data_IF_893557717618
#
_entry.id   IF_893557717618
#
_cell.length_a   1.000
_cell.length_b   1.000
_cell.length_c   1.000
_cell.angle_alpha   90.00
_cell.angle_beta   90.00
_cell.angle_gamma   90.00
#
_symmetry.space_group_name_H-M   'P 1'
#
loop_
_entity.id
_entity.type
_entity.pdbx_description
1 polymer ?
#
# COMPACT_ATOMS: atom_id res chain seq x y z
N UNK A 1 3.99 -23.50 -49.93
CA UNK A 1 4.95 -24.76 -49.97
C UNK A 1 5.24 -24.89 -48.56
N UNK A 2 5.05 -26.56 -47.97
CA UNK A 2 4.69 -27.04 -46.18
C UNK A 2 5.91 -26.80 -45.75
N UNK A 3 5.69 -26.66 -44.34
CA UNK A 3 6.87 -26.52 -43.45
C UNK A 3 5.85 -27.51 -42.73
N UNK A 4 5.41 -28.92 -42.83
CA UNK A 4 5.18 -29.86 -41.70
C UNK A 4 6.36 -31.16 -42.15
N UNK A 5 7.51 -31.17 -40.91
CA UNK A 5 8.25 -32.60 -40.34
C UNK A 5 9.26 -31.54 -39.56
N UNK A 6 8.90 -31.73 -38.65
CA UNK A 6 10.15 -32.02 -37.43
C UNK A 6 9.52 -32.31 -35.95
N UNK A 7 9.19 -33.12 -35.84
CA UNK A 7 8.48 -33.74 -34.61
C UNK A 7 8.47 -35.09 -34.47
N UNK A 8 9.41 -35.94 -34.47
CA UNK A 8 9.36 -37.65 -34.50
C UNK A 8 10.53 -37.85 -33.93
N UNK A 9 10.62 -38.36 -32.65
CA UNK A 9 11.63 -39.23 -31.81
C UNK A 9 12.57 -38.06 -30.81
N UNK A 10 12.30 -38.86 -29.85
CA UNK A 10 12.30 -39.94 -28.97
C UNK A 10 11.69 -40.17 -27.38
N UNK A 11 11.04 -41.05 -26.81
CA UNK A 11 10.88 -41.87 -25.75
C UNK A 11 11.59 -42.50 -25.66
N UNK A 12 12.50 -42.25 -23.91
CA UNK A 12 13.05 -43.82 -23.49
C UNK A 12 12.66 -43.60 -21.78
N UNK A 13 12.13 -44.76 -21.42
CA UNK A 13 11.83 -44.44 -20.31
C UNK A 13 12.89 -44.89 -18.92
N UNK A 14 13.21 -43.66 -18.31
CA UNK A 14 13.94 -44.12 -16.93
C UNK A 14 13.12 -44.71 -15.86
N UNK A 15 13.68 -45.61 -15.12
CA UNK A 15 12.96 -46.70 -14.13
C UNK A 15 12.99 -46.47 -12.43
N UNK A 16 11.76 -46.55 -12.09
CA UNK A 16 11.40 -46.20 -10.61
C UNK A 16 12.58 -46.39 -9.80
N UNK A 17 12.75 -45.58 -9.06
CA UNK A 17 13.55 -45.57 -7.67
C UNK A 17 12.60 -45.40 -6.73
N UNK A 18 12.77 -45.72 -5.21
CA UNK A 18 12.50 -45.64 -3.99
C UNK A 18 12.27 -44.46 -3.64
N UNK A 19 10.95 -44.14 -3.35
CA UNK A 19 10.57 -43.10 -1.94
C UNK A 19 10.59 -43.75 -0.98
N UNK A 20 11.14 -43.59 -0.20
CA UNK A 20 10.81 -43.73 1.45
C UNK A 20 9.87 -42.59 2.15
N UNK A 21 8.92 -43.66 3.10
CA UNK A 21 7.90 -42.74 3.56
C UNK A 21 8.48 -41.85 4.52
N UNK A 22 8.28 -40.57 4.63
CA UNK A 22 8.74 -39.63 5.91
C UNK A 22 7.00 -39.56 6.61
N UNK A 23 7.17 -40.19 7.88
CA UNK A 23 6.03 -40.57 8.46
C UNK A 23 6.18 -39.41 9.63
N UNK A 24 5.54 -38.21 9.38
CA UNK A 24 5.00 -37.09 9.59
C UNK A 24 4.11 -37.01 10.72
N UNK A 25 4.18 -37.06 12.18
CA UNK A 25 3.42 -37.21 13.43
C UNK A 25 2.66 -35.87 13.01
N UNK A 26 1.48 -35.89 12.78
CA UNK A 26 0.74 -35.08 12.92
C UNK A 26 -0.39 -34.97 14.45
N UNK A 27 -0.13 -34.31 15.09
CA UNK A 27 -0.87 -33.86 17.12
C UNK A 27 -1.70 -33.43 16.23
N UNK A 28 -2.87 -34.12 16.03
CA UNK A 28 -4.54 -33.51 15.99
C UNK A 28 -4.93 -32.66 17.72
N UNK A 29 -4.87 -31.36 17.30
CA UNK A 29 -5.53 -30.73 18.75
C UNK A 29 -7.00 -30.79 17.78
N UNK A 30 -7.72 -31.60 18.54
CA UNK A 30 -9.60 -31.49 18.20
C UNK A 30 -9.83 -30.50 19.34
N UNK A 31 -10.02 -29.23 18.68
CA UNK A 31 -10.63 -28.10 19.07
C UNK A 31 -12.17 -28.28 18.85
N UNK A 32 -12.62 -28.42 19.80
CA UNK A 32 -14.63 -27.86 19.75
C UNK A 32 -15.08 -26.43 18.95
N UNK A 33 -15.44 -26.61 18.05
CA UNK A 33 -15.79 -25.17 17.54
C UNK A 33 -17.12 -25.05 17.98
N UNK A 34 -17.66 -23.88 18.82
CA UNK A 34 -18.64 -23.60 19.27
C UNK A 34 -19.48 -22.62 17.68
N UNK A 35 -20.56 -23.61 17.36
CA UNK A 35 -20.94 -22.80 16.11
C UNK A 35 -21.76 -21.84 15.99
N UNK A 36 -21.27 -20.52 16.42
CA UNK A 36 -21.92 -19.30 15.99
C UNK A 36 -22.48 -19.04 14.63
N UNK A 37 -23.94 -19.09 14.33
CA UNK A 37 -23.97 -18.58 13.09
C UNK A 37 -24.83 -17.17 13.52
N UNK A 38 -24.41 -16.38 13.05
CA UNK A 38 -25.13 -14.89 12.83
C UNK A 38 -26.73 -15.00 12.27
N UNK A 39 -27.52 -13.77 12.17
CA UNK A 39 -28.92 -13.69 11.87
C UNK A 39 -29.53 -13.77 10.65
N UNK A 40 -28.08 -13.79 9.50
CA UNK A 40 -27.98 -13.60 8.05
C UNK A 40 -27.11 -14.97 7.34
N UNK A 41 -27.23 -15.69 8.13
CA UNK A 41 -26.55 -16.77 7.78
C UNK A 41 -24.88 -16.67 6.78
N UNK A 42 -24.41 -15.31 7.42
CA UNK A 42 -22.90 -15.12 7.16
C UNK A 42 -21.76 -15.50 8.35
N UNK A 43 -21.17 -16.10 8.39
CA UNK A 43 -19.90 -16.64 9.43
C UNK A 43 -19.07 -15.33 9.03
N UNK A 44 -18.70 -14.95 10.24
CA UNK A 44 -17.69 -14.13 10.15
C UNK A 44 -16.20 -14.77 11.04
N UNK A 45 -15.11 -14.50 10.58
CA UNK A 45 -14.17 -15.62 10.81
C UNK A 45 -13.80 -15.95 11.84
N UNK A 46 -13.78 -17.07 12.49
CA UNK A 46 -13.18 -17.48 13.60
C UNK A 46 -11.61 -17.20 13.89
N UNK A 47 -11.12 -16.04 14.33
CA UNK A 47 -9.80 -16.17 14.52
C UNK A 47 -9.38 -16.50 15.18
N UNK A 48 -8.55 -17.55 15.66
CA UNK A 48 -7.87 -18.82 16.98
C UNK A 48 -7.97 -17.91 18.04
N UNK A 49 -8.24 -18.07 19.14
CA UNK A 49 -8.31 -17.11 20.38
C UNK A 49 -6.71 -17.61 20.52
N UNK A 50 -6.05 -18.12 19.91
CA UNK A 50 -4.42 -18.44 20.27
C UNK A 50 -3.62 -17.05 20.33
N UNK A 51 -4.36 -16.35 18.67
CA UNK A 51 -3.52 -15.62 18.61
C UNK A 51 -4.31 -14.24 18.77
N UNK A 52 -5.54 -13.87 19.34
CA UNK A 52 -6.40 -12.85 19.81
C UNK A 52 -6.87 -13.69 21.13
N UNK A 53 -6.37 -13.10 21.91
CA UNK A 53 -7.37 -13.36 23.42
C UNK A 53 -8.14 -12.19 23.62
N UNK A 54 -8.02 -10.90 23.48
CA UNK A 54 -8.54 -9.73 23.84
C UNK A 54 -9.89 -9.89 22.95
N UNK A 55 -11.30 -10.35 23.86
CA UNK A 55 -12.88 -10.31 23.03
C UNK A 55 -12.98 -8.65 22.42
N UNK A 56 -12.63 -7.77 22.49
CA UNK A 56 -13.03 -6.66 22.14
C UNK A 56 -12.19 -6.07 20.46
N UNK A 57 -10.79 -6.65 20.14
CA UNK A 57 -10.32 -7.24 19.26
C UNK A 57 -11.18 -8.54 18.31
N UNK A 58 -11.44 -9.63 18.81
CA UNK A 58 -12.28 -10.33 17.94
C UNK A 58 -13.69 -9.99 17.54
N UNK A 59 -14.18 -9.36 18.17
CA UNK A 59 -15.43 -8.56 18.42
C UNK A 59 -15.12 -7.44 16.71
N UNK A 60 -14.11 -6.69 16.98
CA UNK A 60 -13.38 -5.53 15.87
C UNK A 60 -13.17 -6.73 14.35
N UNK A 61 -12.41 -7.51 14.72
CA UNK A 61 -12.29 -8.29 13.27
C UNK A 61 -13.05 -8.87 12.57
N UNK A 62 -14.25 -9.52 13.57
CA UNK A 62 -15.67 -10.17 13.28
C UNK A 62 -16.44 -8.82 12.54
N UNK A 63 -16.38 -7.41 12.46
CA UNK A 63 -16.97 -6.54 12.03
C UNK A 63 -16.85 -5.80 10.86
N UNK A 64 -15.46 -6.59 10.48
CA UNK A 64 -15.24 -6.19 9.21
C UNK A 64 -16.37 -6.78 8.30
N UNK A 65 -16.85 -5.64 7.11
CA UNK A 65 -17.55 -5.97 6.12
C UNK A 65 -17.40 -6.08 4.82
N UNK A 66 -17.61 -6.99 3.91
CA UNK A 66 -17.53 -7.19 2.68
C UNK A 66 -18.55 -5.90 1.62
N UNK A 67 -17.71 -5.14 1.21
CA UNK A 67 -18.58 -4.45 0.40
C UNK A 67 -18.78 -4.74 -1.42
N UNK A 68 -17.81 -5.58 -1.44
CA UNK A 68 -17.47 -5.72 -3.09
C UNK A 68 -17.18 -7.46 -3.32
N UNK A 69 -18.05 -7.95 -2.90
CA UNK A 69 -18.07 -9.97 -3.64
C UNK A 69 -16.28 -9.96 -2.97
N UNK A 70 -16.02 -9.55 -1.75
CA UNK A 70 -14.12 -10.28 -1.86
C UNK A 70 -13.24 -9.26 -2.63
N UNK A 71 -13.48 -8.34 -3.11
CA UNK A 71 -12.75 -7.39 -3.67
C UNK A 71 -12.56 -5.72 -2.86
N UNK A 72 -13.63 -5.62 -2.15
CA UNK A 72 -13.38 -4.54 -1.05
C UNK A 72 -14.01 -4.57 0.34
N UNK A 73 -13.47 -4.46 0.97
CA UNK A 73 -13.92 -4.33 2.58
C UNK A 73 -14.15 -3.19 3.50
N UNK A 74 -14.62 -2.78 4.29
CA UNK A 74 -14.48 -1.82 5.43
C UNK A 74 -14.29 -2.43 6.84
N UNK A 75 -13.38 -1.60 7.59
CA UNK A 75 -13.01 -1.95 8.85
C UNK A 75 -13.32 -0.94 9.76
N UNK A 76 -14.07 -0.50 10.82
CA UNK A 76 -14.11 0.02 11.82
C UNK A 76 -13.19 -0.03 13.00
N UNK A 77 -12.10 0.19 12.69
CA UNK A 77 -10.22 -0.10 13.48
C UNK A 77 -10.91 0.57 15.08
N UNK A 78 -11.15 -0.51 15.87
CA UNK A 78 -11.53 0.03 17.03
C UNK A 78 -10.37 -0.33 18.22
N UNK A 79 -9.51 -0.67 18.31
CA UNK A 79 -8.36 -1.42 19.08
C UNK A 79 -7.49 -0.30 19.16
N UNK A 80 -6.61 0.03 20.10
CA UNK A 80 -5.06 0.74 20.24
C UNK A 80 -4.28 0.23 19.44
N UNK A 81 -3.54 0.33 18.11
CA UNK A 81 -2.40 0.39 17.43
C UNK A 81 -1.18 0.28 18.02
N UNK A 82 -1.11 1.16 19.26
CA UNK A 82 0.18 1.60 19.74
C UNK A 82 1.17 2.21 18.94
N UNK A 83 0.82 3.45 18.84
CA UNK A 83 1.59 4.02 17.27
C UNK A 83 2.61 4.78 18.17
N UNK A 84 2.50 5.40 19.29
CA UNK A 84 3.80 6.35 19.83
C UNK A 84 4.99 5.26 20.55
N UNK A 85 4.42 3.59 20.96
CA UNK A 85 5.26 2.51 21.01
C UNK A 85 5.74 2.00 19.95
N UNK A 86 4.92 2.03 18.63
CA UNK A 86 6.06 2.20 16.99
C UNK A 86 6.85 2.76 17.25
N UNK A 87 6.53 4.16 17.26
CA UNK A 87 7.20 5.37 16.84
C UNK A 87 8.71 5.05 18.08
N UNK A 88 8.53 4.93 19.03
CA UNK A 88 9.59 4.91 19.79
C UNK A 88 10.65 3.56 19.82
N UNK A 89 10.06 2.51 18.47
CA UNK A 89 10.47 1.19 18.39
C UNK A 89 11.82 1.42 17.05
N UNK A 90 11.27 2.67 16.45
CA UNK A 90 12.17 2.78 15.60
C UNK A 90 12.33 1.39 14.56
N UNK A 91 11.55 0.97 14.02
CA UNK A 91 11.85 0.22 13.44
C UNK A 91 11.66 0.44 11.70
N UNK A 92 12.86 -0.08 11.34
CA UNK A 92 13.07 0.00 9.62
C UNK A 92 13.17 -0.59 8.83
N UNK A 93 12.62 -2.29 9.28
CA UNK A 93 12.26 -3.59 8.54
C UNK A 93 11.17 -3.74 8.38
N UNK A 94 10.76 -4.20 7.32
CA UNK A 94 9.26 -4.92 6.77
C UNK A 94 9.19 -6.39 8.21
N UNK A 95 10.15 -7.30 8.67
CA UNK A 95 10.33 -7.74 9.10
C UNK A 95 10.39 -7.54 10.76
N UNK A 96 10.73 -5.96 10.79
CA UNK A 96 10.15 -5.56 12.03
C UNK A 96 9.28 -5.48 12.39
N UNK A 97 8.13 -4.13 11.15
CA UNK A 97 6.97 -4.14 11.54
C UNK A 97 6.19 -5.59 11.53
N UNK A 98 5.68 -5.88 11.06
CA UNK A 98 5.19 -7.89 11.18
C UNK A 98 5.41 -8.16 12.52
N UNK A 99 6.58 -8.00 12.93
CA UNK A 99 7.15 -8.38 14.04
C UNK A 99 6.65 -7.65 15.38
N UNK A 100 6.41 -6.42 15.25
CA UNK A 100 5.56 -5.48 15.78
C UNK A 100 4.17 -5.72 16.26
N UNK A 101 3.51 -5.79 15.38
CA UNK A 101 2.02 -6.08 15.13
C UNK A 101 1.94 -7.26 15.54
N UNK A 102 2.63 -8.36 16.07
CA UNK A 102 1.97 -9.79 16.12
C UNK A 102 2.56 -10.01 17.39
N UNK A 103 3.26 -8.83 17.91
CA UNK A 103 4.09 -9.14 19.59
C UNK A 103 3.43 -8.18 20.23
N UNK A 104 2.51 -7.13 19.83
CA UNK A 104 1.87 -6.06 20.39
C UNK A 104 0.56 -5.99 20.10
N UNK A 105 0.14 -5.83 18.64
CA UNK A 105 -1.32 -6.08 18.37
C UNK A 105 -2.20 -7.26 18.65
N UNK A 106 -1.22 -8.60 18.01
CA UNK A 106 -1.92 -9.55 18.41
C UNK A 106 -0.84 -10.57 19.51
N UNK A 107 -1.66 -11.49 20.09
CA UNK A 107 -0.96 -12.17 21.28
C UNK A 107 -0.06 -13.12 20.80
N UNK A 108 0.93 -13.31 19.52
CA UNK A 108 1.35 -14.51 18.92
C UNK A 108 2.79 -14.05 19.03
N UNK A 109 3.92 -14.90 20.08
CA UNK A 109 5.25 -14.68 20.05
C UNK A 109 6.04 -15.00 19.02
N UNK A 110 5.46 -15.24 17.46
CA UNK A 110 6.16 -15.69 16.51
C UNK A 110 6.23 -14.48 15.19
N UNK A 111 7.18 -13.95 14.90
CA UNK A 111 7.47 -13.30 14.08
C UNK A 111 7.76 -13.84 12.85
N UNK A 112 7.30 -14.11 11.69
CA UNK A 112 7.33 -14.83 10.77
C UNK A 112 9.44 -14.55 9.85
N UNK A 113 9.93 -15.01 10.10
CA UNK A 113 11.33 -14.83 9.91
C UNK A 113 12.04 -14.11 8.49
N UNK A 114 10.81 -14.50 7.64
CA UNK A 114 11.21 -14.16 5.95
C UNK A 114 9.95 -13.24 5.33
N UNK A 115 9.54 -12.19 5.85
CA UNK A 115 7.99 -11.41 5.10
C UNK A 115 9.12 -10.57 4.25
N UNK A 116 9.09 -10.68 3.20
CA UNK A 116 9.45 -9.58 2.24
C UNK A 116 8.36 -9.22 1.30
N UNK A 117 8.16 -7.99 1.94
CA UNK A 117 6.91 -7.16 1.07
C UNK A 117 7.82 -5.80 -0.01
N UNK A 118 7.19 -6.43 -1.04
CA UNK A 118 7.76 -5.81 -2.43
C UNK A 118 6.77 -4.31 -2.99
N UNK A 119 7.49 -3.74 -3.29
CA UNK A 119 6.85 -2.16 -3.46
C UNK A 119 6.88 -1.65 -4.70
N UNK A 120 7.05 -2.52 -5.41
CA UNK A 120 6.78 -2.13 -7.00
C UNK A 120 5.73 -1.25 -7.52
N UNK A 121 4.89 -0.17 -6.87
CA UNK A 121 3.84 0.02 -7.28
C UNK A 121 3.66 1.40 -7.96
N UNK A 122 2.56 1.33 -9.50
CA UNK A 122 2.34 2.33 -10.03
C UNK A 122 1.50 3.37 -9.52
N UNK A 123 1.77 4.77 -9.49
CA UNK A 123 0.40 5.81 -8.50
C UNK A 123 -0.18 7.23 -9.47
N UNK A 124 -0.67 7.56 -9.35
CA UNK A 124 -0.96 8.84 -9.65
C UNK A 124 -1.86 9.74 -9.03
N UNK A 125 -1.47 11.23 -8.42
CA UNK A 125 -2.50 11.69 -7.33
C UNK A 125 -2.71 13.04 -8.11
N UNK A 126 -3.53 13.89 -7.39
CA UNK A 126 -3.64 15.31 -7.90
C UNK A 126 -4.36 16.18 -6.67
N UNK A 127 -4.53 17.48 -7.02
CA UNK A 127 -5.28 18.52 -6.05
C UNK A 127 -6.10 19.46 -6.36
N UNK A 128 -7.67 19.27 -6.64
CA UNK A 128 -8.47 20.66 -7.60
C UNK A 128 -9.18 21.52 -6.48
N UNK A 129 -9.92 22.26 -6.96
CA UNK A 129 -11.16 22.88 -6.39
C UNK A 129 -12.15 22.56 -7.15
N UNK A 130 -13.35 22.48 -6.39
CA UNK A 130 -14.82 22.54 -7.05
C UNK A 130 -15.81 23.59 -7.16
N UNK A 131 -16.43 24.01 -8.25
CA UNK A 131 -16.88 25.33 -8.52
C UNK A 131 -17.64 25.23 -7.55
N UNK A 132 -17.65 24.87 -6.34
CA UNK A 132 -18.39 24.79 -5.12
C UNK A 132 -17.78 25.84 -4.47
N UNK A 133 -16.20 25.71 -4.47
CA UNK A 133 -14.86 26.16 -3.00
C UNK A 133 -14.10 25.01 -2.45
N UNK A 134 -15.13 23.85 -3.04
CA UNK A 134 -14.30 22.37 -1.93
C UNK A 134 -13.22 22.06 -2.54
N UNK A 135 -12.05 21.44 -1.51
CA UNK A 135 -10.65 21.33 -2.57
C UNK A 135 -11.07 19.82 -1.78
N UNK A 136 -10.48 19.48 -2.84
CA UNK A 136 -10.86 17.94 -3.22
C UNK A 136 -8.67 17.29 -3.87
N UNK A 137 -8.90 16.11 -3.42
CA UNK A 137 -7.21 15.35 -4.23
C UNK A 137 -7.68 13.95 -4.35
N UNK A 138 -7.37 13.66 -5.85
CA UNK A 138 -7.82 12.06 -6.25
C UNK A 138 -6.39 11.76 -6.10
N UNK A 139 -6.53 10.44 -6.35
CA UNK A 139 -5.40 8.99 -5.98
C UNK A 139 -6.05 8.03 -7.04
N UNK A 140 -4.81 7.59 -7.77
CA UNK A 140 -5.30 5.75 -8.11
C UNK A 140 -3.97 4.92 -7.58
N UNK A 141 -4.12 4.33 -7.12
CA UNK A 141 -3.28 3.10 -6.35
C UNK A 141 -3.04 2.05 -7.56
N UNK A 142 -2.00 2.07 -8.31
CA UNK A 142 -1.77 0.88 -9.45
C UNK A 142 -0.94 -0.23 -8.79
N UNK A 143 -1.16 -1.55 -9.02
CA UNK A 143 -0.10 -2.18 -8.10
C UNK A 143 -0.79 -3.61 -8.77
N UNK A 144 -0.05 -4.57 -9.64
CA UNK A 144 0.16 -5.97 -10.42
C UNK A 144 -0.24 -6.81 -8.99
N UNK A 145 -1.54 -7.41 -8.89
CA UNK A 145 -1.64 -8.91 -8.12
C UNK A 145 -1.44 -10.06 -8.70
N UNK A 146 -0.95 -10.19 -10.45
CA UNK A 146 -0.48 -11.10 -11.34
C UNK A 146 -2.39 -11.43 -11.42
N UNK A 147 -2.45 -12.89 -11.14
CA UNK A 147 -4.10 -13.29 -11.62
C UNK A 147 -4.94 -13.38 -9.96
N UNK A 148 -4.00 -12.60 -9.03
CA UNK A 148 -4.58 -12.42 -7.94
C UNK A 148 -5.75 -11.45 -7.83
N UNK A 149 -6.99 -12.12 -6.60
CA UNK A 149 -8.28 -11.22 -6.40
C UNK A 149 -7.27 -9.55 -6.34
N UNK A 150 -8.13 -8.53 -6.03
CA UNK A 150 -7.94 -7.56 -5.40
C UNK A 150 -8.08 -7.35 -3.80
N UNK A 151 -7.73 -6.78 -3.16
CA UNK A 151 -7.70 -7.04 -1.69
C UNK A 151 -7.79 -5.88 -0.57
N UNK A 152 -8.46 -5.03 -1.39
CA UNK A 152 -8.48 -3.59 -0.82
C UNK A 152 -9.16 -3.43 0.25
N UNK A 153 -9.22 -2.83 1.45
CA UNK A 153 -9.95 -2.08 2.53
C UNK A 153 -10.08 -0.84 3.05
N UNK A 154 -10.84 -0.41 3.15
CA UNK A 154 -11.01 0.82 4.02
C UNK A 154 -11.15 0.73 5.39
N UNK A 155 -9.93 1.59 6.15
CA UNK A 155 -9.85 1.26 7.22
C UNK A 155 -10.27 2.75 8.26
N UNK A 156 -11.44 2.84 8.62
CA UNK A 156 -11.45 3.93 9.76
C UNK A 156 -11.09 3.58 11.18
N UNK A 157 -10.24 4.81 11.52
CA UNK A 157 -9.27 4.72 12.60
C UNK A 157 -9.75 6.35 13.76
N UNK A 158 -10.03 6.00 15.24
CA UNK A 158 -10.43 6.81 15.74
C UNK A 158 -9.55 6.67 17.20
N UNK A 159 -8.59 6.78 17.03
CA UNK A 159 -6.85 6.75 18.50
C UNK A 159 -7.49 7.80 19.38
N UNK A 160 -7.64 7.57 20.82
CA UNK A 160 -7.61 8.26 21.68
C UNK A 160 -6.86 9.82 21.77
N UNK A 161 -7.13 11.08 21.29
CA UNK A 161 -6.48 12.09 22.00
C UNK A 161 -5.75 12.31 20.48
N UNK A 162 -6.19 11.51 18.96
CA UNK A 162 -5.23 11.97 18.04
C UNK A 162 -6.66 12.47 16.74
N UNK A 163 -6.03 12.57 15.55
CA UNK A 163 -7.12 12.43 14.57
C UNK A 163 -7.92 11.11 14.03
N UNK A 164 -9.52 11.68 13.59
CA UNK A 164 -9.78 10.12 13.43
C UNK A 164 -9.33 10.36 11.57
N UNK A 165 -9.66 9.49 10.98
CA UNK A 165 -9.00 9.08 9.39
C UNK A 165 -9.47 7.88 8.58
N UNK A 166 -9.49 7.89 7.56
CA UNK A 166 -10.34 6.94 6.63
C UNK A 166 -8.83 6.96 6.15
N UNK A 167 -8.37 5.38 5.68
CA UNK A 167 -7.03 5.13 4.84
C UNK A 167 -7.67 3.53 4.19
N UNK A 168 -7.10 4.09 2.54
CA UNK A 168 -7.08 2.49 1.93
C UNK A 168 -5.65 1.99 2.10
N UNK A 169 -6.37 0.47 2.25
CA UNK A 169 -5.15 -0.39 2.76
C UNK A 169 -4.82 -1.52 1.46
N UNK A 170 -3.81 -2.56 0.99
CA UNK A 170 -3.88 -3.37 0.17
C UNK A 170 -3.41 -4.69 1.00
N UNK A 171 -4.39 -5.54 1.23
CA UNK A 171 -4.17 -6.95 1.69
C UNK A 171 -2.91 -7.62 1.70
N UNK A 172 -2.79 -7.43 0.40
CA UNK A 172 -1.62 -8.33 -0.84
C UNK A 172 -0.74 -7.77 0.23
N UNK A 173 -0.13 -6.84 0.58
CA UNK A 173 1.34 -6.47 1.77
C UNK A 173 1.44 -7.33 2.86
N UNK A 174 0.66 -8.09 3.13
CA UNK A 174 0.73 -8.66 4.40
C UNK A 174 0.41 -10.12 3.90
N UNK A 175 1.28 -10.97 2.90
CA UNK A 175 1.29 -12.26 2.38
C UNK A 175 -0.62 -12.44 2.24
N UNK A 176 -1.50 -12.17 2.25
CA UNK A 176 -2.38 -12.54 2.27
C UNK A 176 -2.89 -12.51 0.46
N UNK A 177 -1.94 -13.69 0.09
CA UNK A 177 -2.15 -13.61 -1.80
C UNK A 177 -3.36 -14.89 -1.04
N UNK A 178 -4.05 -15.09 -2.21
CA UNK A 178 -5.36 -15.91 -2.66
C UNK A 178 -6.19 -16.55 -1.99
N UNK A 179 -6.10 -16.32 -0.46
CA UNK A 179 -7.06 -16.99 0.32
C UNK A 179 -7.83 -16.32 1.32
N UNK A 180 -7.48 -15.24 1.79
CA UNK A 180 -8.16 -14.33 1.91
C UNK A 180 -9.75 -13.89 1.79
N UNK A 181 -9.42 -13.67 0.64
CA UNK A 181 -10.97 -13.01 -0.36
C UNK A 181 -11.97 -14.07 -1.02
N UNK A 182 -11.13 -14.89 -1.28
CA UNK A 182 -11.63 -16.04 -2.14
C UNK A 182 -12.85 -16.86 -1.08
N UNK A 183 -12.85 -16.81 0.14
CA UNK A 183 -13.31 -17.06 1.91
C UNK A 183 -14.18 -15.72 2.15
N UNK A 184 -14.27 -14.85 1.60
CA UNK A 184 -15.79 -13.88 1.95
C UNK A 184 -16.62 -14.02 0.71
N UNK A 185 -15.92 -14.45 -0.58
CA UNK A 185 -16.98 -14.16 -1.49
C UNK A 185 -17.70 -15.92 -1.78
N UNK A 186 -17.08 -16.99 -1.87
CA UNK A 186 -17.68 -18.04 -2.12
C UNK A 186 -18.03 -19.61 -1.27
N UNK A 187 -17.76 -19.40 0.15
CA UNK A 187 -18.20 -20.39 0.84
C UNK A 187 -17.64 -20.19 2.25
N UNK A 188 -18.60 -19.14 2.39
CA UNK A 188 -18.37 -19.57 4.12
C UNK A 188 -18.40 -21.12 5.10
N UNK A 189 -18.28 -22.13 4.42
CA UNK A 189 -18.04 -23.75 4.91
C UNK A 189 -16.78 -23.66 5.08
N UNK A 190 -15.93 -23.04 4.03
CA UNK A 190 -14.75 -23.82 3.98
C UNK A 190 -13.69 -23.34 4.98
N UNK A 191 -14.23 -22.51 5.87
CA UNK A 191 -12.93 -21.97 6.41
C UNK A 191 -11.90 -22.49 7.31
N UNK A 192 -10.78 -23.01 6.73
CA UNK A 192 -9.65 -24.26 7.14
C UNK A 192 -9.38 -23.60 8.44
N UNK A 193 -8.76 -24.02 9.37
CA UNK A 193 -7.93 -23.56 10.76
C UNK A 193 -6.34 -22.78 10.09
N UNK A 194 -6.02 -23.06 8.94
CA UNK A 194 -4.82 -22.51 8.47
C UNK A 194 -5.27 -21.20 8.01
N UNK A 195 -6.52 -20.45 7.31
CA UNK A 195 -7.16 -19.31 7.29
C UNK A 195 -7.55 -18.67 7.88
N UNK A 196 -7.63 -19.23 9.55
CA UNK A 196 -8.47 -18.21 10.74
C UNK A 196 -6.90 -17.60 11.11
N UNK A 197 -6.10 -18.39 11.11
CA UNK A 197 -4.79 -17.79 11.32
C UNK A 197 -3.93 -16.51 10.73
N UNK A 198 -4.64 -16.10 9.48
CA UNK A 198 -4.05 -14.86 8.50
C UNK A 198 -4.69 -13.99 8.83
N UNK A 199 -6.14 -14.10 9.76
CA UNK A 199 -7.09 -12.92 10.32
C UNK A 199 -6.35 -11.99 11.22
N UNK A 200 -5.07 -12.43 12.28
CA UNK A 200 -4.81 -11.58 12.40
C UNK A 200 -4.00 -10.59 12.49
N UNK A 201 -3.58 -10.88 11.07
CA UNK A 201 -2.52 -9.79 10.11
C UNK A 201 -3.23 -8.87 9.91
N UNK A 202 -4.85 -8.46 9.92
CA UNK A 202 -5.83 -7.33 10.07
C UNK A 202 -5.40 -6.20 11.12
N UNK A 203 -5.27 -6.70 12.29
CA UNK A 203 -4.06 -5.99 13.41
C UNK A 203 -3.35 -4.67 12.96
N UNK A 204 -2.59 -5.05 11.65
CA UNK A 204 -1.55 -4.49 11.48
C UNK A 204 -2.19 -3.42 10.32
N UNK A 205 -3.15 -3.23 9.55
CA UNK A 205 -3.84 -2.40 8.78
C UNK A 205 -3.66 -0.93 9.28
N UNK A 206 -3.76 -0.55 10.20
CA UNK A 206 -3.40 1.01 10.61
C UNK A 206 -1.87 1.20 10.22
N UNK A 207 -1.33 0.70 9.85
CA UNK A 207 0.08 0.59 9.28
C UNK A 207 0.58 0.40 7.74
N UNK A 208 -0.52 -0.04 7.02
CA UNK A 208 -0.11 -0.83 5.48
C UNK A 208 -1.28 0.22 5.15
N UNK A 209 -1.69 1.48 5.19
CA UNK A 209 -2.10 2.43 4.47
C UNK A 209 -1.34 3.11 3.07
N UNK A 210 -1.71 3.21 2.06
CA UNK A 210 -0.97 3.59 1.11
C UNK A 210 -1.58 4.97 0.68
N UNK A 211 -2.37 5.55 1.31
CA UNK A 211 -2.93 6.92 1.19
C UNK A 211 -4.50 6.91 1.95
N UNK A 212 -5.32 8.13 2.83
CA UNK A 212 -5.64 8.47 3.32
C UNK A 212 -6.00 9.97 4.12
N UNK A 213 -7.53 9.69 4.56
CA UNK A 213 -7.74 11.79 4.63
C UNK A 213 -7.87 11.47 6.71
N UNK A 214 -8.10 12.28 7.10
CA UNK A 214 -7.89 12.98 8.41
C UNK A 214 -9.23 13.87 8.15
N UNK A 215 -9.49 13.85 9.82
CA UNK A 215 -10.66 14.58 10.13
C UNK A 215 -10.77 16.12 10.07
N UNK A 216 -9.52 16.47 10.06
CA UNK A 216 -9.28 17.89 10.02
C UNK A 216 -8.85 18.73 8.14
N UNK A 217 -9.13 16.99 7.33
CA UNK A 217 -8.77 17.72 5.88
C UNK A 217 -7.63 17.50 5.67
N UNK A 218 -6.69 17.09 6.29
CA UNK A 218 -5.30 16.48 5.58
C UNK A 218 -5.29 15.63 4.95
N UNK A 219 -4.54 15.31 3.81
CA UNK A 219 -4.71 13.49 3.27
C UNK A 219 -3.29 13.52 2.62
N UNK A 220 -2.82 12.01 2.63
CA UNK A 220 -1.65 11.88 2.06
C UNK A 220 -1.51 10.61 1.34
N UNK A 221 -0.82 10.77 0.15
CA UNK A 221 -0.58 8.82 -0.53
C UNK A 221 0.80 8.86 -0.85
N UNK A 222 1.19 7.83 -1.18
CA UNK A 222 2.67 7.24 -1.28
C UNK A 222 2.58 7.04 -2.65
N UNK A 223 3.70 7.75 -3.26
CA UNK A 223 4.17 6.96 -4.95
C UNK A 223 5.55 6.66 -5.24
N UNK A 224 5.68 5.46 -5.86
CA UNK A 224 7.13 4.76 -5.85
C UNK A 224 7.73 5.63 -7.00
N UNK A 225 9.50 5.43 -6.46
CA UNK A 225 10.04 5.97 -7.66
C UNK A 225 11.40 5.37 -7.85
N UNK A 226 11.95 4.96 -8.80
CA UNK A 226 12.63 4.07 -8.89
C UNK A 226 14.45 5.40 -8.32
N UNK A 227 14.83 4.51 -7.52
CA UNK A 227 15.84 4.96 -7.06
C UNK A 227 16.28 4.26 -5.77
N UNK A 228 18.16 4.50 -5.49
CA UNK A 228 18.12 4.12 -3.95
C UNK A 228 17.31 4.78 -2.63
N UNK A 229 17.42 3.41 -1.40
CA UNK A 229 16.14 3.68 -0.36
C UNK A 229 16.44 5.31 0.34
N UNK A 230 15.71 5.63 0.43
CA UNK A 230 15.81 7.21 1.81
C UNK A 230 16.03 6.64 2.59
N UNK A 231 17.14 7.84 3.77
CA UNK A 231 17.13 8.04 4.99
C UNK A 231 18.27 8.94 5.15
N UNK A 232 17.67 9.64 6.13
CA UNK A 232 18.25 10.84 6.72
C UNK A 232 19.16 10.94 7.38
N UNK A 233 19.90 10.07 8.28
CA UNK A 233 20.94 9.69 9.29
C UNK A 233 21.02 11.07 10.26
N UNK A 234 19.69 10.98 10.93
CA UNK A 234 19.84 11.75 11.76
C UNK A 234 19.19 11.24 13.52
N UNK A 235 19.40 11.93 14.12
CA UNK A 235 19.24 11.37 15.97
C UNK A 235 17.72 11.38 16.31
N UNK A 236 16.92 11.63 14.62
CA UNK A 236 15.42 11.03 14.85
C UNK A 236 15.04 10.47 15.56
N UNK A 237 13.16 9.80 15.08
CA UNK A 237 12.77 9.01 15.42
C UNK A 237 12.91 8.11 13.85
N UNK A 238 13.14 7.34 13.75
CA UNK A 238 13.39 5.74 12.45
C UNK A 238 12.15 5.42 11.96
N UNK A 239 11.21 6.03 11.31
CA UNK A 239 10.14 5.21 10.39
C UNK A 239 10.51 4.76 8.95
N UNK A 240 9.26 4.07 8.97
CA UNK A 240 9.31 2.84 7.84
C UNK A 240 8.11 4.25 6.53
N UNK A 241 8.22 3.91 5.62
CA UNK A 241 7.25 4.43 5.02
C UNK A 241 5.45 4.88 5.57
N UNK A 242 4.97 3.95 5.87
CA UNK A 242 3.62 3.99 5.75
C UNK A 242 3.23 3.97 7.22
N UNK A 243 4.03 3.86 8.39
CA UNK A 243 4.24 4.15 9.43
C UNK A 243 4.28 5.72 9.62
N UNK A 244 5.28 6.32 8.82
CA UNK A 244 5.19 7.77 8.91
C UNK A 244 4.01 8.57 8.54
N UNK A 245 3.54 7.89 7.37
CA UNK A 245 2.31 7.98 6.73
C UNK A 245 0.99 8.15 8.08
N UNK A 246 0.87 6.76 8.59
CA UNK A 246 0.07 6.84 10.00
C UNK A 246 0.33 8.00 10.59
N UNK A 247 1.34 8.33 11.09
CA UNK A 247 1.96 9.17 11.87
C UNK A 247 1.36 10.47 11.65
N UNK A 248 1.82 11.08 10.35
CA UNK A 248 1.11 12.12 9.83
C UNK A 248 -0.58 12.40 9.88
N UNK A 249 -0.97 10.99 9.97
CA UNK A 249 -2.81 11.59 9.55
C UNK A 249 -2.96 11.46 10.75
N UNK A 250 -2.48 11.04 11.96
CA UNK A 250 -3.09 10.96 13.38
C UNK A 250 -2.66 12.49 13.90
N UNK A 251 -2.11 12.58 13.49
CA UNK A 251 -1.16 14.35 14.30
C UNK A 251 -1.22 15.28 13.29
N UNK A 252 -1.31 15.31 11.79
CA UNK A 252 -1.02 16.82 11.40
C UNK A 252 -2.20 17.17 10.85
N UNK A 253 -2.98 18.54 10.54
CA UNK A 253 -3.80 19.39 10.61
C UNK A 253 -3.80 19.50 8.98
N UNK A 254 -2.41 19.85 8.92
CA UNK A 254 -2.05 20.52 7.37
C UNK A 254 -0.95 20.28 7.01
N UNK A 255 -0.77 20.36 5.54
CA UNK A 255 0.47 20.41 4.87
C UNK A 255 1.70 21.04 5.63
N UNK A 256 1.57 22.47 6.07
CA UNK A 256 2.74 22.78 6.33
C UNK A 256 2.89 21.99 8.27
N UNK A 257 1.71 21.55 8.78
CA UNK A 257 2.36 20.87 10.01
C UNK A 257 2.93 19.20 9.81
N UNK A 258 2.43 19.09 8.13
CA UNK A 258 2.94 17.27 8.16
C UNK A 258 4.49 17.65 7.78
N UNK A 259 5.07 18.86 7.09
CA UNK A 259 6.46 19.22 7.07
C UNK A 259 7.04 19.23 7.69
N UNK A 260 6.66 20.11 8.83
CA UNK A 260 7.72 20.02 9.74
C UNK A 260 7.71 19.20 10.78
N UNK A 261 6.44 17.75 10.85
CA UNK A 261 6.89 16.66 11.53
C UNK A 261 8.08 15.98 10.43
N UNK A 262 7.70 16.31 9.08
CA UNK A 262 8.77 14.89 8.53
C UNK A 262 10.34 15.74 8.70
N UNK A 263 10.55 16.53 9.14
CA UNK A 263 11.85 16.90 9.72
C UNK A 263 12.26 17.12 10.90
N UNK A 264 11.35 16.33 11.13
CA UNK A 264 11.73 15.33 12.69
C UNK A 264 11.57 14.23 13.13
N UNK A 265 11.55 13.37 11.78
CA UNK A 265 11.87 12.12 11.73
C UNK A 265 13.09 11.38 10.84
N UNK A 266 13.84 10.00 10.79
CA UNK A 266 14.39 9.76 9.62
C UNK A 266 13.98 8.62 9.19
N UNK A 267 13.05 9.54 7.92
CA UNK A 267 12.28 8.38 6.80
C UNK A 267 13.62 7.04 6.29
N UNK A 268 12.97 5.65 6.80
CA UNK A 268 13.77 5.01 6.21
C UNK A 268 12.75 3.63 5.33
N UNK A 269 13.42 3.60 4.14
CA UNK A 269 12.37 2.59 3.32
C UNK A 269 12.86 1.27 3.72
N UNK A 270 11.67 0.50 4.11
CA UNK A 270 11.96 -0.73 3.96
C UNK A 270 12.73 -1.64 3.39
N UNK A 271 13.92 -2.72 3.93
CA UNK A 271 14.23 -4.17 2.75
C UNK A 271 14.83 -3.29 1.40
N UNK A 272 15.17 -1.93 1.43
CA UNK A 272 16.47 -2.02 0.10
C UNK A 272 15.64 -1.72 -1.09
N UNK A 273 14.56 -1.46 -2.11
CA UNK A 273 14.16 -1.77 -3.07
C UNK A 273 13.46 0.07 -3.37
N UNK A 274 14.13 0.66 -3.89
CA UNK A 274 13.63 1.91 -4.97
C UNK A 274 13.25 2.97 -3.41
N UNK A 275 13.12 4.57 -3.81
CA UNK A 275 12.33 5.03 -2.89
C UNK A 275 10.84 5.56 -3.16
N UNK A 276 10.57 6.20 -2.36
CA UNK A 276 9.27 7.05 -2.23
C UNK A 276 9.27 8.75 -2.50
N UNK A 277 7.99 9.15 -3.05
CA UNK A 277 7.43 10.91 -2.84
C UNK A 277 6.16 10.75 -2.14
N UNK A 278 5.49 11.14 -1.79
CA UNK A 278 4.44 11.57 -0.75
C UNK A 278 3.56 12.80 -1.67
N UNK A 279 2.25 12.62 -1.69
CA UNK A 279 1.44 13.64 -2.50
C UNK A 279 0.22 14.33 -1.24
N UNK A 280 0.44 15.53 -0.66
CA UNK A 280 -0.74 15.60 0.57
C UNK A 280 -1.06 17.10 -0.12
N UNK A 281 -2.39 17.00 0.41
CA UNK A 281 -2.90 18.38 0.30
C UNK A 281 -4.10 18.08 1.47
N UNK A 282 -4.56 19.69 1.63
CA UNK A 282 -5.78 19.41 3.12
C UNK A 282 -6.80 20.74 2.79
N UNK A 283 -7.87 20.98 3.59
CA UNK A 283 -9.11 21.90 3.57
C UNK A 283 -8.40 22.97 3.33
N UNK A 284 -7.55 23.72 3.47
CA UNK A 284 -7.14 25.28 3.18
C UNK A 284 -6.32 25.15 1.49
N UNK A 285 -6.78 24.12 0.55
CA UNK A 285 -6.47 24.20 -0.67
C UNK A 285 -4.86 23.98 -0.83
N UNK A 286 -4.15 23.84 0.20
CA UNK A 286 -1.96 23.57 0.16
C UNK A 286 -2.06 22.26 -0.43
N UNK A 287 -1.15 21.90 -1.41
CA UNK A 287 -0.47 20.81 -1.76
C UNK A 287 0.60 21.12 -1.93
N UNK A 288 1.22 19.76 -1.68
CA UNK A 288 2.32 19.44 -1.91
C UNK A 288 2.65 18.51 -2.78
N UNK A 289 4.05 18.48 -3.36
CA UNK A 289 4.70 16.70 -3.71
C UNK A 289 5.61 17.00 -2.40
N UNK A 290 6.14 16.10 -1.97
CA UNK A 290 7.52 15.90 -0.87
C UNK A 290 8.21 14.55 -1.21
N UNK A 291 9.51 15.04 -1.64
CA UNK A 291 10.89 14.22 -2.44
C UNK A 291 11.80 14.26 -1.61
N UNK A 292 12.37 13.08 -1.37
CA UNK A 292 13.69 12.98 -0.37
C UNK A 292 14.56 12.80 -1.70
N UNK A 293 15.30 13.86 -1.89
CA UNK A 293 16.62 14.05 -2.67
C UNK A 293 18.06 13.95 -2.00
N UNK A 294 19.24 13.99 -3.61
CA UNK A 294 20.07 14.23 -3.11
C UNK A 294 20.71 15.36 -3.99
N UNK A 295 21.88 16.32 -2.91
CA UNK A 295 22.41 16.71 -3.80
C UNK A 295 23.17 16.73 -5.16
N UNK A 296 23.77 17.47 -6.19
CA UNK A 296 24.34 17.63 -7.14
C UNK A 296 25.42 17.11 -6.94
N UNK A 297 26.34 17.00 -5.70
CA UNK A 297 27.44 16.15 -5.58
C UNK A 297 26.80 14.86 -5.41
N UNK A 298 25.93 14.62 -4.94
CA UNK A 298 25.61 12.91 -4.77
C UNK A 298 25.26 12.57 -5.58
N UNK A 299 24.74 13.25 -6.77
CA UNK A 299 23.32 12.89 -7.35
C UNK A 299 23.57 11.43 -8.07
N UNK A 300 24.51 11.00 -8.44
CA UNK A 300 25.28 9.25 -8.44
C UNK A 300 24.67 8.60 -7.73
N UNK A 301 24.88 8.90 -6.23
CA UNK A 301 24.30 8.20 -5.02
C UNK A 301 22.47 7.58 -5.11
N UNK A 302 21.95 8.19 -6.13
CA UNK A 302 20.55 7.75 -6.67
C UNK A 302 20.24 6.48 -7.03
N UNK A 303 21.62 5.99 -8.04
CA UNK A 303 21.51 5.11 -9.26
C UNK A 303 21.82 3.59 -8.35
N UNK A 304 21.00 2.40 -8.81
CA UNK A 304 21.13 1.24 -8.28
C UNK A 304 22.33 0.37 -9.16
N UNK A 305 24.28 0.45 -8.64
CA UNK A 305 24.77 0.34 -9.36
C UNK A 305 25.10 -1.27 -9.92
N UNK A 306 24.27 -1.85 -8.65
CA UNK A 306 24.96 -3.56 -8.92
C UNK A 306 24.08 -3.95 -8.57
N UNK A 307 23.55 -4.36 -9.88
CA UNK A 307 22.99 -6.16 -10.33
C UNK A 307 23.27 -7.14 -9.85
N UNK A 308 22.84 -7.78 -8.67
CA UNK A 308 23.52 -9.10 -8.13
C UNK A 308 22.42 -10.15 -8.53
N UNK A 309 22.97 -11.13 -9.81
CA UNK A 309 22.50 -12.10 -10.40
C UNK A 309 23.32 -13.54 -9.83
N UNK A 310 21.54 -14.40 -10.48
CA UNK A 310 22.22 -15.51 -9.82
C UNK A 310 22.85 -15.98 -11.18
N UNK A 311 22.93 -17.80 -10.68
CA UNK A 311 23.94 -18.58 -11.48
C UNK A 311 22.59 -18.56 -13.19
N UNK A 312 21.89 -18.41 -13.21
CA UNK A 312 20.30 -18.19 -13.72
C UNK A 312 20.74 -16.82 -15.15
N UNK A 313 21.24 -15.96 -14.65
CA UNK A 313 21.16 -14.63 -14.91
C UNK A 313 19.96 -14.01 -14.73
N UNK A 314 19.07 -14.16 -13.73
CA UNK A 314 18.46 -13.17 -13.29
C UNK A 314 18.82 -12.47 -12.22
N UNK A 315 18.19 -11.47 -12.00
CA UNK A 315 18.45 -10.12 -10.93
C UNK A 315 18.19 -11.08 -9.69
N UNK A 316 18.95 -11.26 -8.85
CA UNK A 316 18.78 -11.99 -7.39
C UNK A 316 18.57 -10.69 -6.12
N UNK A 317 18.94 -9.58 -6.53
CA UNK A 317 19.04 -8.70 -5.91
C UNK A 317 19.78 -7.53 -6.14
N UNK A 318 20.15 -6.27 -5.48
CA UNK A 318 21.04 -5.16 -5.74
C UNK A 318 22.09 -4.89 -4.43
N UNK A 319 23.76 -4.63 -4.93
CA UNK A 319 24.63 -4.14 -3.63
C UNK A 319 23.81 -2.99 -3.89
N UNK A 320 23.70 -2.31 -2.54
CA UNK A 320 24.00 -1.05 -1.99
C UNK A 320 25.03 -0.38 -0.94
N UNK A 321 25.89 -0.55 -1.14
CA UNK A 321 27.53 0.01 -1.03
C UNK A 321 27.15 0.89 0.66
N UNK A 322 26.70 2.05 0.25
CA UNK A 322 26.58 2.96 0.59
C UNK A 322 25.09 3.70 0.68
N UNK A 323 24.39 3.76 1.27
CA UNK A 323 22.74 4.46 1.36
C UNK A 323 23.07 6.09 1.87
N UNK A 324 23.66 7.01 0.84
CA UNK A 324 23.80 8.55 1.43
C UNK A 324 22.92 9.05 2.00
N UNK A 325 22.91 10.21 2.69
CA UNK A 325 21.88 11.02 3.20
C UNK A 325 21.34 11.60 2.55
N UNK A 326 19.47 11.62 2.24
CA UNK A 326 18.92 12.61 1.50
C UNK A 326 18.13 13.40 2.04
N UNK A 327 17.64 14.63 1.53
CA UNK A 327 16.83 15.53 1.95
C UNK A 327 15.20 15.86 1.79
N UNK A 328 14.52 15.86 2.62
CA UNK A 328 13.27 16.52 2.12
C UNK A 328 13.07 17.53 1.46
N UNK A 329 12.59 17.49 0.07
CA UNK A 329 12.39 18.63 -0.87
C UNK A 329 11.03 18.63 -0.95
N UNK A 330 9.86 20.52 -0.41
CA UNK A 330 9.11 20.27 -0.80
C UNK A 330 8.35 21.47 -2.24
N UNK A 331 7.92 21.09 -2.23
CA UNK A 331 7.13 21.72 -4.04
C UNK A 331 5.82 21.77 -4.01
N UNK A 332 5.40 22.99 -4.10
CA UNK A 332 4.01 23.37 -3.50
C UNK A 332 3.54 23.81 -4.52
N UNK A 333 4.05 23.91 -6.39
CA UNK A 333 4.01 24.95 -7.55
C UNK A 333 3.47 23.59 -8.11
N UNK A 334 2.88 22.23 -7.59
CA UNK A 334 3.03 20.92 -8.28
C UNK A 334 1.14 20.17 -7.76
N UNK A 335 0.33 20.39 -8.93
CA UNK A 335 -0.63 20.68 -8.71
C UNK A 335 -1.03 18.67 -8.71
N UNK A 336 -0.13 17.90 -9.45
CA UNK A 336 -0.08 16.32 -10.01
C UNK A 336 1.05 15.91 -9.76
N UNK A 337 1.11 14.29 -9.51
CA UNK A 337 2.39 13.91 -9.54
C UNK A 337 1.97 12.32 -10.28
N UNK A 338 3.33 11.72 -10.51
CA UNK A 338 3.05 10.02 -10.60
C UNK A 338 4.87 9.24 -10.04
N UNK A 339 4.95 8.70 -10.90
CA UNK A 339 6.09 7.35 -10.63
C UNK A 339 7.52 7.90 -11.22
N UNK A 340 7.76 9.03 -11.59
CA UNK A 340 8.97 9.73 -11.55
C UNK A 340 9.49 11.35 -10.54
N UNK A 341 10.67 11.75 -10.53
CA UNK A 341 11.16 12.94 -9.84
C UNK A 341 10.47 13.79 -10.71
N UNK A 342 10.00 15.02 -9.63
CA UNK A 342 9.96 16.09 -10.53
C UNK A 342 11.02 16.99 -9.90
N UNK A 343 11.54 16.99 -8.73
CA UNK A 343 12.74 17.55 -8.28
C UNK A 343 13.46 18.17 -9.37
N UNK A 344 14.10 19.35 -10.14
CA UNK A 344 14.74 19.30 -10.81
C UNK A 344 16.00 18.86 -10.67
N UNK A 345 16.87 18.82 -9.14
CA UNK A 345 17.89 18.21 -8.98
C UNK A 345 18.24 16.84 -9.62
N UNK A 346 17.12 15.72 -9.58
CA UNK A 346 16.73 14.85 -9.97
C UNK A 346 16.29 14.68 -11.25
N UNK A 347 17.26 14.62 -12.12
CA UNK A 347 17.13 14.79 -13.78
C UNK A 347 16.80 13.23 -14.25
N UNK A 348 15.10 13.18 -14.22
CA UNK A 348 14.82 12.48 -14.87
C UNK A 348 14.15 12.76 -16.13
N UNK A 349 14.76 13.24 -17.19
CA UNK A 349 14.48 13.79 -18.66
C UNK A 349 15.10 12.17 -19.18
N UNK A 350 14.21 12.29 -20.76
CA UNK A 350 14.76 11.35 -21.28
C UNK A 350 16.27 11.34 -21.86
N UNK A 351 17.24 12.31 -21.46
CA UNK A 351 18.71 12.17 -21.57
C UNK A 351 19.33 12.62 -19.89
N UNK A 352 18.37 12.41 -19.16
CA UNK A 352 19.22 12.34 -17.74
C UNK A 352 19.76 10.59 -17.53
N UNK A 353 20.27 10.73 -16.58
CA UNK A 353 21.05 9.69 -16.30
C UNK A 353 19.39 8.92 -15.32
N UNK A 354 18.49 9.20 -15.08
CA UNK A 354 17.32 8.36 -14.72
C UNK A 354 16.06 8.54 -15.53
N UNK A 355 16.99 7.62 -16.59
CA UNK A 355 15.86 7.49 -17.76
C UNK A 355 14.58 7.18 -17.29
N UNK A 356 14.01 6.48 -15.85
CA UNK A 356 12.93 6.37 -15.66
C UNK A 356 12.49 7.36 -15.38
N UNK A 357 11.13 7.69 -16.57
CA UNK A 357 9.84 8.76 -16.47
C UNK A 357 8.87 7.90 -16.02
N UNK A 358 8.95 7.15 -15.23
CA UNK A 358 7.89 6.29 -15.22
C UNK A 358 6.27 6.82 -15.08
N UNK A 359 5.55 6.48 -15.80
CA UNK A 359 3.97 7.39 -15.57
C UNK A 359 4.30 8.60 -15.60
N UNK A 360 4.98 8.98 -16.78
CA UNK A 360 4.88 10.87 -17.89
C UNK A 360 3.89 10.85 -18.52
N UNK A 361 3.39 9.93 -19.20
CA UNK A 361 1.42 9.89 -20.04
C UNK A 361 0.66 10.05 -18.97
N UNK A 362 0.97 9.48 -17.61
CA UNK A 362 -0.15 9.64 -16.28
C UNK A 362 -0.96 11.48 -16.19
N UNK A 363 0.68 11.76 -15.90
CA UNK A 363 1.33 12.87 -15.27
C UNK A 363 0.65 13.97 -16.49
N UNK A 364 1.40 14.26 -17.38
CA UNK A 364 0.67 14.77 -18.83
C UNK A 364 -0.42 15.25 -19.39
N UNK A 365 -1.18 14.34 -18.85
CA UNK A 365 -2.58 13.90 -19.08
C UNK A 365 -3.26 14.49 -17.92
N UNK A 366 -2.72 14.49 -16.63
CA UNK A 366 -4.17 15.25 -15.21
C UNK A 366 -3.34 16.65 -15.48
N UNK A 367 -1.79 17.11 -16.33
CA UNK A 367 -1.61 18.31 -15.61
C UNK A 367 -2.20 19.16 -16.88
N UNK A 368 -2.33 18.18 -18.13
CA UNK A 368 -3.20 19.09 -18.79
C UNK A 368 -4.47 19.50 -18.70
N UNK A 369 -5.24 18.32 -17.96
CA UNK A 369 -6.43 18.36 -17.58
C UNK A 369 -6.74 19.99 -16.57
N UNK A 370 -6.05 19.63 -15.61
CA UNK A 370 -5.81 20.64 -14.72
C UNK A 370 -5.68 21.95 -14.75
N UNK A 371 -4.31 21.96 -16.03
CA UNK A 371 -4.37 23.84 -16.50
C UNK A 371 -5.23 23.87 -17.38
N UNK A 372 -5.67 22.93 -18.33
CA UNK A 372 -6.73 24.12 -18.82
C UNK A 372 -8.38 24.65 -18.49
N UNK A 373 -8.32 23.69 -17.20
CA UNK A 373 -9.77 23.57 -16.42
C UNK A 373 -8.74 24.87 -14.87
N UNK A 374 -8.40 25.53 -14.72
CA UNK A 374 -7.73 26.15 -13.29
C UNK A 374 -7.53 25.70 -12.55
N UNK A 375 -7.29 23.95 -12.38
CA UNK A 375 -7.20 23.73 -11.23
C UNK A 375 -8.59 23.18 -10.91
N UNK A 376 -9.56 23.50 -11.40
CA UNK A 376 -11.04 23.66 -11.12
C UNK A 376 -11.75 22.27 -11.64
N UNK A 377 -11.99 21.11 -10.71
CA UNK A 377 -12.65 20.18 -11.00
C UNK A 377 -13.74 19.81 -10.27
N UNK A 378 -15.19 19.40 -11.10
CA UNK A 378 -16.12 18.81 -10.02
C UNK A 378 -15.50 17.17 -9.64
N UNK A 379 -16.69 16.91 -8.69
CA UNK A 379 -15.91 15.22 -8.15
C UNK A 379 -16.11 14.19 -8.85
N UNK A 380 -17.23 14.38 -9.53
CA UNK A 380 -17.31 13.70 -10.84
C UNK A 380 -16.22 13.54 -12.01
N UNK A 381 -16.00 15.02 -12.70
CA UNK A 381 -14.39 15.14 -13.36
C UNK A 381 -13.45 14.93 -12.77
N UNK A 382 -12.93 14.91 -11.40
CA UNK A 382 -12.07 14.45 -10.77
C UNK A 382 -11.80 12.84 -10.57
N UNK A 383 -13.12 11.96 -10.56
CA UNK A 383 -12.95 10.85 -10.43
C UNK A 383 -12.94 10.38 -11.93
N UNK A 384 -13.45 10.93 -13.15
CA UNK A 384 -13.20 10.66 -14.62
C UNK A 384 -11.78 10.86 -14.96
N UNK A 385 -10.93 11.88 -14.82
CA UNK A 385 -10.01 11.96 -14.69
C UNK A 385 -8.51 11.15 -13.86
N UNK A 386 -9.16 10.31 -12.78
CA UNK A 386 -8.68 9.61 -12.66
C UNK A 386 -8.90 7.81 -13.37
N UNK A 387 -10.07 7.80 -14.21
CA UNK A 387 -10.52 6.37 -14.95
C UNK A 387 -9.25 6.78 -16.36
N UNK A 388 -9.32 8.26 -17.02
CA UNK A 388 -8.76 8.31 -17.87
C UNK A 388 -7.18 8.04 -18.17
N UNK A 389 -6.61 8.08 -16.59
CA UNK A 389 -5.77 7.17 -16.17
C UNK A 389 -4.52 6.33 -15.73
N UNK A 390 -5.87 5.77 -15.52
CA UNK A 390 -6.54 4.07 -14.46
C UNK A 390 -5.46 3.54 -15.83
N UNK A 391 -4.83 2.29 -14.53
CA UNK A 391 -4.21 1.20 -15.67
C UNK A 391 -4.79 -0.16 -15.89
N UNK A 392 -4.86 -0.45 -17.03
CA UNK A 392 -5.48 -1.77 -17.23
C UNK A 392 -4.15 -3.35 -16.34
N UNK A 393 -4.89 -3.84 -16.51
CA UNK A 393 -3.59 -5.29 -16.37
C UNK A 393 -3.10 -5.67 -17.44
N UNK A 394 -1.67 -5.21 -16.97
CA UNK A 394 -0.75 -5.57 -18.34
C UNK A 394 0.50 -6.69 -17.87
N UNK A 395 0.44 -8.15 -18.76
CA UNK A 395 1.63 -9.06 -18.22
C UNK A 395 3.34 -8.58 -18.15
N UNK A 396 3.44 -7.45 -18.87
CA UNK A 396 4.62 -6.76 -18.98
C UNK A 396 4.94 -5.50 -18.15
N UNK A 397 3.52 -5.08 -17.62
CA UNK A 397 4.05 -3.86 -16.41
C UNK A 397 3.42 -4.20 -15.25
N UNK A 398 4.51 -3.94 -14.53
CA UNK A 398 4.48 -5.15 -12.76
C UNK A 398 3.56 -3.96 -12.38
N UNK A 399 3.31 -2.47 -12.64
CA UNK A 399 2.90 -1.47 -11.86
C UNK A 399 1.67 -1.25 -12.13
N UNK A 400 1.13 -1.57 -13.37
CA UNK A 400 -0.15 -1.92 -13.76
C UNK A 400 -1.28 -2.84 -12.92
N UNK A 401 -2.35 -2.69 -12.92
CA UNK A 401 -3.99 -2.42 -12.49
C UNK A 401 -3.71 -1.82 -11.58
N UNK A 402 -4.67 -0.84 -12.11
CA UNK A 402 -5.31 0.45 -10.88
C UNK A 402 -6.33 -0.48 -9.50
N UNK A 403 -5.61 -0.85 -8.65
CA UNK A 403 -6.98 -1.48 -7.53
C UNK A 403 -7.76 -1.03 -6.98
N UNK A 404 -7.64 0.56 -6.73
CA UNK A 404 -8.74 2.03 -6.45
C UNK A 404 -8.00 3.03 -6.80
N UNK A 405 -9.51 3.94 -7.28
CA UNK A 405 -9.43 4.89 -7.46
C UNK A 405 -10.33 5.87 -6.19
N UNK A 406 -9.80 6.96 -5.99
CA UNK A 406 -10.48 7.99 -4.35
C UNK A 406 -10.04 9.33 -5.17
N UNK A 407 -11.43 9.92 -5.13
CA UNK A 407 -11.10 11.36 -4.93
C UNK A 407 -11.90 11.57 -3.00
N UNK A 408 -10.72 12.34 -2.34
CA UNK A 408 -11.40 12.81 -1.18
C UNK A 408 -11.43 14.25 -1.28
N UNK A 409 -12.73 14.81 -0.90
CA UNK A 409 -13.22 15.49 -0.56
C UNK A 409 -12.91 16.49 1.06
N UNK A 410 -11.72 16.85 1.10
CA UNK A 410 -10.77 17.48 1.95
C UNK A 410 -11.87 18.69 2.98
N UNK A 411 -12.55 19.32 2.46
CA UNK A 411 -13.19 20.25 2.59
C UNK A 411 -14.47 19.05 3.56
N UNK A 412 -15.26 18.09 3.23
CA UNK A 412 -16.29 18.12 3.65
C UNK A 412 -16.00 16.56 4.35
N UNK A 413 -14.26 16.01 4.60
CA UNK A 413 -14.42 15.02 5.44
C UNK A 413 -15.07 13.53 4.32
N UNK A 414 -15.20 13.30 3.20
CA UNK A 414 -15.72 12.41 2.32
C UNK A 414 -15.02 11.86 1.33
N UNK A 415 -14.67 10.72 1.59
CA UNK A 415 -13.78 9.69 0.22
C UNK A 415 -15.41 8.77 -0.91
N UNK A 416 -14.94 9.36 -2.32
CA UNK A 416 -15.52 8.34 -2.95
C UNK A 416 -14.78 7.22 -4.09
N UNK A 417 -14.59 6.10 -3.59
CA UNK A 417 -14.15 5.04 -3.91
C UNK A 417 -14.57 4.35 -5.08
N UNK A 418 -13.78 3.73 -5.91
CA UNK A 418 -13.91 3.16 -6.84
C UNK A 418 -12.79 1.48 -7.08
N UNK A 419 -13.41 0.36 -6.90
CA UNK A 419 -11.90 -0.60 -6.84
C UNK A 419 -12.32 -1.20 -7.99
N UNK A 420 -11.28 -1.81 -8.33
CA UNK A 420 -10.65 -2.28 -10.06
C UNK A 420 -11.06 -1.87 -10.87
N UNK A 421 -10.73 -0.50 -11.38
CA UNK A 421 -11.01 0.46 -12.19
C UNK A 421 -13.04 -0.15 -12.58
N UNK A 422 -13.66 -0.13 -11.88
CA UNK A 422 -15.18 -0.51 -12.11
C UNK A 422 -16.00 1.36 -11.58
N UNK A 423 -15.51 2.32 -12.14
CA UNK A 423 -16.06 3.37 -11.70
C UNK A 423 -17.75 3.76 -12.06
N UNK A 424 -18.11 2.41 -12.07
CA UNK A 424 -19.57 2.59 -12.33
C UNK A 424 -20.83 2.70 -10.99
N UNK A 425 -19.54 1.85 -9.74
CA UNK A 425 -19.86 1.28 -8.42
C UNK A 425 -18.95 2.05 -7.70
N UNK A 426 -19.02 3.50 -7.52
CA UNK A 426 -18.44 4.24 -6.07
C UNK A 426 -18.86 4.20 -5.30
N UNK A 427 -18.25 3.59 -4.02
CA UNK A 427 -18.49 3.55 -2.58
C UNK A 427 -18.28 5.15 -2.19
N UNK A 428 -19.05 5.96 -0.94
CA UNK A 428 -19.10 6.80 -0.42
C UNK A 428 -18.79 6.79 1.18
N UNK A 429 -18.06 7.20 1.72
CA UNK A 429 -17.57 7.33 3.11
C UNK A 429 -17.57 8.31 3.73
N UNK A 430 -18.19 9.10 4.63
CA UNK A 430 -17.94 10.15 5.50
C UNK A 430 -17.00 10.02 6.35
N UNK A 431 -16.15 10.76 6.98
CA UNK A 431 -15.49 10.38 8.10
C UNK A 431 -16.10 11.28 9.75
N UNK A 432 -17.23 12.58 9.12
CA UNK A 432 -18.06 13.29 10.63
C UNK A 432 -19.01 12.79 10.50
#
# INVERSE_FOLDING_TARGET
>A
MRINELFKKTLTPISALNILPFVLTATLFLSCSDDTTDVDGRRYTDVPASLISDPAKLKMLQSIQDLDDGRFFYLDYTADYKLDLMKESSITTNAGLIGFVLNNLCDSPKAPANAKLNYDAGCSAFAAQTPEGKYIMGRNFDYSHGNEPIAAALVRTAPEGKLKSISLVDGYWIGYRQNLYHNFSDDVKVFNEKKKQDLSYIMGFPYLLMDGMNEAGFAICVLHLDGKPTQQNGNAYKLTTTVLMRYLLDNARSVDEAVRMMKEVDLHVPDGNGNYHFYVADATGKHAVLEYVWDEEHRDARFIDDEIYDSNGKIKGFNYPDVLPNTLHVMTDKHCVSNFYISPTMDCSAKGPLKSQHGKTRYDIMDFVLTQNNDCLTEARAMSLLDDVSQAESPTEVTSHTQWSVVYNLSEGKATVCVNRNFSKPFTFYLK
#
